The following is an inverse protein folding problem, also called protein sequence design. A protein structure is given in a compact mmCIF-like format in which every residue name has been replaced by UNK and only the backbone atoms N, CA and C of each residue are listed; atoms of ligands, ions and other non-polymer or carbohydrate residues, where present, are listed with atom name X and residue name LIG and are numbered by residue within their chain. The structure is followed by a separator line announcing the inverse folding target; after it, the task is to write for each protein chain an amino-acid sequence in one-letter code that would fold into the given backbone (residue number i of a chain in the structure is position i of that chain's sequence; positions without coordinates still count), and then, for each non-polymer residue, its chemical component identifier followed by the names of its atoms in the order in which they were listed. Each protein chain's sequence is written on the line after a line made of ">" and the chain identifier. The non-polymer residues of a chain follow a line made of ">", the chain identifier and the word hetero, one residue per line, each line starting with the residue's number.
data_IF_522450914622
#
_entry.id   IF_522450914622
#
_cell.length_a   1.000
_cell.length_b   1.000
_cell.length_c   1.000
_cell.angle_alpha   90.00
_cell.angle_beta   90.00
_cell.angle_gamma   90.00
#
_symmetry.space_group_name_H-M   'P 1'
#
loop_
_entity.id
_entity.type
_entity.pdbx_description
1 polymer ?
#
# COMPACT_ATOMS: atom_id res chain seq x y z
N UNK A 1 -14.87 -1.06 -13.83
CA UNK A 1 -14.58 -2.59 -13.75
C UNK A 1 -15.31 -3.50 -14.07
N UNK A 2 -15.12 -4.81 -14.86
CA UNK A 2 -15.93 -5.97 -14.72
C UNK A 2 -15.85 -7.01 -14.45
N UNK A 3 -16.29 -6.70 -13.21
CA UNK A 3 -16.55 -7.75 -12.14
C UNK A 3 -16.15 -9.37 -13.08
N UNK A 4 -16.11 -10.16 -12.80
CA UNK A 4 -15.44 -11.14 -13.06
C UNK A 4 -17.09 -12.21 -13.40
N UNK A 5 -17.96 -12.60 -14.14
CA UNK A 5 -19.27 -12.65 -14.01
C UNK A 5 -19.55 -13.98 -14.09
N UNK A 6 -20.09 -14.70 -13.07
CA UNK A 6 -19.60 -16.44 -12.98
C UNK A 6 -18.78 -16.65 -11.05
N UNK A 7 -19.45 -17.67 -10.70
CA UNK A 7 -18.71 -18.35 -9.95
C UNK A 7 -17.09 -18.33 -10.10
N UNK A 8 -17.03 -19.20 -10.99
CA UNK A 8 -15.88 -19.99 -11.51
C UNK A 8 -15.10 -18.84 -11.37
N UNK A 9 -15.20 -17.58 -12.38
CA UNK A 9 -14.08 -16.53 -12.89
C UNK A 9 -14.18 -15.61 -11.41
N UNK A 10 -14.68 -15.56 -10.56
CA UNK A 10 -14.37 -14.77 -9.63
C UNK A 10 -12.87 -15.71 -8.26
N UNK A 11 -13.60 -17.27 -8.44
CA UNK A 11 -12.51 -18.20 -7.56
C UNK A 11 -11.26 -18.08 -8.68
N UNK A 12 -11.32 -17.83 -10.14
CA UNK A 12 -10.16 -17.58 -11.08
C UNK A 12 -8.93 -16.72 -10.31
N UNK A 13 -9.27 -15.91 -9.90
CA UNK A 13 -8.71 -14.67 -9.57
C UNK A 13 -7.93 -14.54 -8.22
N UNK A 14 -7.79 -15.51 -7.94
CA UNK A 14 -6.60 -15.68 -6.62
C UNK A 14 -5.85 -16.46 -7.13
N UNK A 15 -4.50 -16.29 -6.73
CA UNK A 15 -3.40 -16.64 -6.57
C UNK A 15 -3.19 -18.20 -5.39
N UNK A 16 -3.89 -19.31 -6.04
CA UNK A 16 -3.59 -20.27 -4.93
C UNK A 16 -1.67 -21.38 -5.57
N UNK A 17 -1.94 -21.43 -3.98
CA UNK A 17 -0.64 -22.13 -4.15
C UNK A 17 -0.97 -23.60 -4.01
N UNK A 18 -1.01 -24.41 -5.33
CA UNK A 18 -1.27 -25.40 -5.89
C UNK A 18 -0.31 -26.81 -5.01
N UNK A 19 0.89 -26.29 -5.77
CA UNK A 19 2.18 -27.20 -5.05
C UNK A 19 2.62 -27.01 -3.92
N UNK A 20 2.11 -26.38 -2.80
CA UNK A 20 2.52 -26.24 -1.14
C UNK A 20 3.68 -26.12 -1.44
N UNK A 21 4.19 -24.75 -2.37
CA UNK A 21 4.96 -23.84 -2.48
C UNK A 21 5.73 -23.23 -0.41
N UNK A 22 6.17 -23.17 -0.21
CA UNK A 22 6.51 -22.48 1.39
C UNK A 22 7.72 -21.31 0.93
N UNK A 23 7.70 -20.30 1.53
CA UNK A 23 8.40 -18.81 1.92
C UNK A 23 9.85 -19.61 1.54
N UNK A 24 10.64 -18.91 0.72
CA UNK A 24 11.80 -19.20 0.43
C UNK A 24 12.69 -19.25 2.02
N UNK A 25 12.55 -17.76 2.53
CA UNK A 25 13.51 -17.21 3.50
C UNK A 25 13.24 -17.14 4.66
N UNK A 26 11.43 -17.18 4.58
CA UNK A 26 10.81 -16.53 5.70
C UNK A 26 10.04 -18.02 6.62
N UNK A 27 10.96 -18.07 7.73
CA UNK A 27 9.94 -19.37 8.43
C UNK A 27 9.82 -18.54 10.20
N UNK A 28 8.98 -19.05 10.46
CA UNK A 28 8.14 -19.01 11.85
C UNK A 28 7.97 -20.33 12.94
N UNK A 29 7.72 -21.30 13.07
CA UNK A 29 7.77 -22.36 13.93
C UNK A 29 7.73 -23.29 12.93
N UNK A 30 7.93 -22.95 11.79
CA UNK A 30 8.05 -24.03 10.51
C UNK A 30 7.99 -23.28 8.94
N UNK A 31 8.29 -23.52 7.82
CA UNK A 31 8.04 -23.32 6.69
C UNK A 31 6.29 -22.58 6.80
N UNK A 32 6.76 -21.93 5.85
CA UNK A 32 5.09 -21.20 5.84
C UNK A 32 5.04 -21.19 4.66
N UNK A 33 3.46 -21.74 3.61
CA UNK A 33 3.36 -21.55 3.05
C UNK A 33 2.75 -20.48 2.09
N UNK A 34 3.15 -20.52 0.91
CA UNK A 34 2.96 -19.03 0.14
C UNK A 34 1.51 -18.95 -0.54
N UNK A 35 1.14 -17.35 -0.91
CA UNK A 35 -0.22 -17.13 -1.42
C UNK A 35 -1.32 -17.74 -1.00
N UNK A 36 -2.23 -17.84 -1.83
CA UNK A 36 -3.78 -18.50 -0.85
C UNK A 36 -3.82 -20.26 -0.72
N UNK A 37 -4.11 -20.40 0.12
CA UNK A 37 -3.75 -22.09 0.25
C UNK A 37 -5.45 -22.96 -0.15
N UNK A 38 -6.38 -22.25 0.16
CA UNK A 38 -7.92 -22.41 -0.57
C UNK A 38 -8.93 -21.35 -0.80
N UNK A 39 -9.43 -21.04 -1.97
CA UNK A 39 -10.85 -20.54 -2.38
C UNK A 39 -11.78 -21.13 -2.82
N UNK A 40 -12.77 -20.86 -1.96
CA UNK A 40 -14.06 -21.86 -1.68
C UNK A 40 -15.69 -21.01 -2.36
N UNK A 41 -16.45 -21.63 -2.71
CA UNK A 41 -17.37 -20.33 -2.74
C UNK A 41 -18.86 -20.90 -1.80
N UNK A 42 -18.85 -20.14 -0.53
CA UNK A 42 -19.90 -20.90 0.08
C UNK A 42 -21.55 -19.58 0.31
N UNK A 43 -22.29 -20.61 0.70
CA UNK A 43 -23.56 -19.68 1.21
C UNK A 43 -23.75 -19.84 2.69
N UNK A 44 -23.79 -18.62 3.77
CA UNK A 44 -24.10 -18.37 4.94
C UNK A 44 -25.51 -17.57 5.19
N UNK A 45 -26.59 -18.08 5.74
CA UNK A 45 -27.46 -17.58 5.94
C UNK A 45 -27.83 -16.67 4.51
N UNK A 46 -28.14 -17.15 3.56
CA UNK A 46 -28.50 -17.03 2.17
C UNK A 46 -27.80 -16.01 1.25
N UNK A 47 -26.36 -15.42 2.12
CA UNK A 47 -25.32 -14.46 1.29
C UNK A 47 -23.98 -15.46 0.77
N UNK A 48 -23.83 -15.60 -0.40
CA UNK A 48 -23.06 -16.12 -1.21
C UNK A 48 -21.50 -15.29 -0.78
N UNK A 49 -20.80 -15.75 -0.75
CA UNK A 49 -19.71 -15.51 -0.18
C UNK A 49 -18.19 -16.42 -1.13
N UNK A 50 -17.29 -15.33 -1.21
CA UNK A 50 -16.02 -16.00 -1.65
C UNK A 50 -15.05 -16.02 -0.29
N UNK A 51 -14.80 -17.78 0.15
CA UNK A 51 -13.97 -17.56 1.37
C UNK A 51 -12.95 -18.30 0.90
N UNK A 52 -11.59 -17.81 1.80
CA UNK A 52 -10.68 -17.74 1.16
C UNK A 52 -9.53 -17.93 2.57
N UNK A 53 -8.95 -19.00 2.47
CA UNK A 53 -7.84 -19.13 3.35
C UNK A 53 -6.38 -18.88 2.96
N UNK A 54 -5.38 -18.19 3.52
CA UNK A 54 -4.49 -17.75 3.71
C UNK A 54 -3.36 -17.22 4.55
N UNK A 55 -2.02 -17.72 4.50
CA UNK A 55 -1.09 -17.26 4.85
C UNK A 55 -0.26 -15.72 5.37
N UNK A 56 -1.08 -14.58 4.02
CA UNK A 56 -0.48 -13.48 4.15
C UNK A 56 1.13 -13.24 3.60
N UNK A 57 1.42 -14.39 3.43
CA UNK A 57 3.07 -14.32 3.12
C UNK A 57 2.70 -14.76 1.51
N UNK A 58 3.59 -13.87 0.65
CA UNK A 58 3.65 -13.81 -0.69
C UNK A 58 4.51 -14.49 -1.46
N UNK A 59 4.44 -15.23 -2.56
CA UNK A 59 5.67 -15.77 -3.21
C UNK A 59 5.92 -15.14 -4.39
N UNK A 60 6.79 -13.61 -3.71
CA UNK A 60 7.26 -12.75 -4.85
C UNK A 60 8.63 -12.95 -5.39
N UNK A 61 8.17 -12.56 -6.50
CA UNK A 61 9.78 -12.10 -7.32
C UNK A 61 9.45 -10.98 -8.13
N UNK A 62 10.87 -10.41 -7.58
CA UNK A 62 11.15 -8.89 -8.40
C UNK A 62 12.31 -8.68 -9.00
N UNK A 63 12.58 -7.90 -10.32
CA UNK A 63 13.57 -7.75 -11.04
C UNK A 63 14.31 -6.33 -10.30
N UNK A 64 15.08 -5.81 -9.55
CA UNK A 64 15.66 -4.92 -9.30
C UNK A 64 15.92 -4.24 -10.75
N UNK A 65 15.55 -2.65 -10.57
CA UNK A 65 15.61 -2.12 -11.44
C UNK A 65 16.86 -0.89 -11.03
N UNK A 66 17.45 -0.27 -12.41
CA UNK A 66 18.40 0.82 -12.03
C UNK A 66 17.37 1.89 -11.18
N UNK A 67 16.71 1.89 -10.98
CA UNK A 67 15.48 2.80 -10.00
C UNK A 67 15.39 2.25 -8.38
N UNK A 68 15.50 1.50 -8.94
CA UNK A 68 15.51 0.34 -7.28
C UNK A 68 16.53 0.66 -6.56
N UNK A 69 17.72 -0.29 -7.78
CA UNK A 69 19.13 -0.36 -6.92
C UNK A 69 19.83 1.29 -6.68
N UNK A 70 19.34 1.88 -7.07
CA UNK A 70 19.71 3.33 -6.87
C UNK A 70 18.86 4.01 -5.50
N UNK A 71 17.75 3.92 -5.45
CA UNK A 71 16.64 3.98 -4.36
C UNK A 71 17.23 3.37 -3.12
N UNK A 72 17.83 1.82 -3.26
CA UNK A 72 18.20 1.26 -2.29
C UNK A 72 19.96 2.04 -1.64
N UNK A 73 20.98 2.35 -2.39
CA UNK A 73 22.02 3.20 -2.79
C UNK A 73 21.56 4.61 -2.04
N UNK A 74 20.77 5.56 -2.11
CA UNK A 74 20.84 6.88 -1.92
C UNK A 74 20.28 7.44 -0.40
N UNK A 75 19.89 5.92 -0.58
CA UNK A 75 19.08 6.21 1.77
C UNK A 75 19.58 7.04 2.04
N UNK A 76 18.78 8.23 2.87
CA UNK A 76 19.15 9.11 4.13
C UNK A 76 19.95 8.32 5.16
N UNK A 77 20.40 7.40 5.65
CA UNK A 77 20.69 6.23 6.11
C UNK A 77 21.64 5.07 6.33
N UNK A 78 21.83 4.81 4.43
CA UNK A 78 22.27 3.93 3.88
C UNK A 78 23.25 3.28 4.79
N UNK A 79 24.52 3.80 5.22
CA UNK A 79 25.67 3.80 5.96
C UNK A 79 24.97 2.99 7.31
N UNK A 80 23.67 3.37 7.68
CA UNK A 80 23.75 2.70 9.15
C UNK A 80 22.27 1.37 8.82
N UNK A 81 21.52 1.80 7.25
CA UNK A 81 20.23 1.09 7.62
C UNK A 81 20.88 -0.81 6.71
N UNK A 82 22.25 -0.60 6.30
CA UNK A 82 22.65 -1.68 5.52
C UNK A 82 23.95 -1.89 6.89
N UNK A 83 24.23 -3.54 6.76
CA UNK A 83 25.24 -3.59 7.94
C UNK A 83 26.72 -3.80 7.03
N UNK A 84 27.31 -3.82 6.01
CA UNK A 84 27.91 -3.14 4.76
C UNK A 84 28.05 -1.65 4.43
N UNK A 85 26.69 -0.87 4.68
CA UNK A 85 26.69 0.46 4.54
C UNK A 85 26.33 0.54 3.27
N UNK A 86 26.16 -0.58 2.44
CA UNK A 86 25.43 -0.73 1.43
C UNK A 86 24.81 -1.63 1.04
N UNK A 87 23.84 -1.82 0.04
CA UNK A 87 22.92 -3.03 -0.32
C UNK A 87 23.69 -4.44 -0.83
N UNK A 88 23.48 -5.56 -0.61
CA UNK A 88 23.88 -6.58 -1.36
C UNK A 88 23.64 -6.63 -2.96
N UNK A 89 22.16 -5.92 -3.74
CA UNK A 89 21.78 -6.57 -4.42
C UNK A 89 21.99 -5.16 -5.44
N UNK A 90 22.18 -5.55 -6.72
CA UNK A 90 22.48 -4.93 -7.91
C UNK A 90 21.50 -4.64 -8.74
N UNK A 91 21.30 -3.75 -9.65
CA UNK A 91 20.56 -3.67 -10.59
C UNK A 91 20.50 -4.90 -11.88
N UNK A 92 19.28 -5.69 -12.35
CA UNK A 92 19.34 -6.48 -13.05
C UNK A 92 19.44 -7.66 -12.20
N UNK A 93 19.67 -8.05 -10.85
CA UNK A 93 19.64 -9.07 -9.99
C UNK A 93 17.44 -8.89 -9.94
N UNK A 94 16.99 -10.39 -9.89
CA UNK A 94 16.22 -11.06 -9.58
C UNK A 94 16.33 -11.38 -7.83
N UNK A 95 15.14 -11.04 -7.23
CA UNK A 95 15.12 -11.16 -5.57
C UNK A 95 14.20 -12.02 -5.63
N UNK A 96 13.89 -13.00 -4.75
CA UNK A 96 12.91 -13.30 -3.97
C UNK A 96 12.70 -12.93 -2.78
N UNK A 97 11.38 -12.56 -2.41
CA UNK A 97 11.09 -12.06 -0.99
C UNK A 97 11.30 -12.58 0.17
N UNK A 98 12.35 -11.99 1.12
CA UNK A 98 12.63 -12.33 1.81
C UNK A 98 14.22 -12.25 1.71
N UNK A 99 14.86 -12.43 0.99
CA UNK A 99 16.45 -12.42 0.10
C UNK A 99 17.23 -11.90 1.34
N UNK A 100 18.25 -11.85 1.52
CA UNK A 100 18.90 -11.06 2.35
C UNK A 100 19.93 -10.08 1.20
N UNK A 101 19.37 -9.08 1.68
CA UNK A 101 19.85 -7.61 0.71
C UNK A 101 20.94 -6.64 1.13
N UNK A 102 21.11 -7.32 2.68
CA UNK A 102 22.37 -6.19 3.13
C UNK A 102 21.54 -5.65 4.35
N UNK A 103 20.70 -5.37 4.56
CA UNK A 103 19.72 -4.87 5.55
C UNK A 103 19.88 -5.26 7.12
N UNK A 104 19.96 -4.38 7.64
CA UNK A 104 20.51 -4.02 9.47
C UNK A 104 19.16 -4.37 10.12
N UNK A 105 18.09 -5.67 9.38
CA UNK A 105 17.02 -5.90 9.81
C UNK A 105 16.74 -6.06 11.90
N UNK A 106 15.70 -5.10 11.85
CA UNK A 106 14.91 -5.32 13.53
C UNK A 106 13.71 -6.75 13.67
N UNK A 107 14.10 -7.28 15.31
CA UNK A 107 12.97 -7.95 15.32
C UNK A 107 12.99 -9.55 13.90
N UNK A 108 13.98 -9.67 13.32
CA UNK A 108 14.11 -10.70 13.09
C UNK A 108 15.17 -12.09 13.45
N UNK A 109 14.96 -12.90 13.33
CA UNK A 109 16.41 -14.19 13.91
C UNK A 109 17.60 -13.52 13.21
N UNK A 110 18.38 -13.39 13.54
CA UNK A 110 19.92 -13.26 12.68
C UNK A 110 20.48 -15.10 12.49
N UNK A 111 19.68 -15.37 11.25
CA UNK A 111 20.36 -17.09 10.71
C UNK A 111 19.32 -16.66 9.62
N UNK A 112 20.35 -17.57 8.78
CA UNK A 112 20.02 -18.02 7.34
C UNK A 112 18.51 -18.09 7.03
N UNK A 113 17.53 -17.78 6.51
CA UNK A 113 16.30 -18.44 6.04
C UNK A 113 14.81 -17.84 7.18
N UNK A 114 15.26 -16.79 7.81
CA UNK A 114 14.21 -16.10 8.25
C UNK A 114 13.93 -14.70 8.36
N UNK A 115 14.15 -14.30 6.70
CA UNK A 115 14.18 -13.16 5.91
C UNK A 115 15.18 -12.22 6.87
N UNK A 116 16.15 -12.06 7.97
CA UNK A 116 16.92 -11.05 8.54
C UNK A 116 18.19 -10.66 6.91
N UNK A 117 17.74 -9.23 6.74
CA UNK A 117 18.67 -8.53 5.57
C UNK A 117 17.70 -8.49 4.43
N UNK A 118 16.60 -8.90 4.72
CA UNK A 118 15.39 -8.14 3.82
C UNK A 118 14.94 -6.81 3.58
N UNK A 119 14.38 -6.88 5.18
CA UNK A 119 13.50 -5.36 5.98
C UNK A 119 14.53 -4.28 6.25
N UNK A 120 14.32 -3.15 5.41
CA UNK A 120 14.83 -2.07 6.15
C UNK A 120 14.84 -2.19 8.18
N UNK A 121 15.53 -1.55 8.84
CA UNK A 121 15.36 -0.99 10.27
C UNK A 121 14.21 -0.35 10.66
N UNK A 122 13.42 -1.03 11.44
CA UNK A 122 12.24 0.18 11.88
C UNK A 122 10.88 -1.40 12.00
N UNK A 123 10.83 -1.70 11.14
CA UNK A 123 9.46 -2.88 11.15
C UNK A 123 10.42 -4.04 11.69
N UNK A 124 9.53 -5.62 12.06
CA UNK A 124 9.92 -6.21 12.42
C UNK A 124 9.28 -7.34 11.16
N UNK A 125 10.28 -8.43 10.85
CA UNK A 125 9.83 -9.59 10.19
C UNK A 125 8.43 -10.16 10.54
N UNK A 126 7.85 -9.84 9.05
CA UNK A 126 6.19 -10.42 9.34
C UNK A 126 6.37 -12.23 9.50
N UNK A 127 5.17 -12.57 10.27
CA UNK A 127 5.21 -13.60 10.35
C UNK A 127 4.05 -14.49 9.58
N UNK A 128 4.02 -15.65 10.14
CA UNK A 128 2.32 -16.67 9.70
C UNK A 128 1.45 -15.84 10.07
N UNK A 129 0.39 -15.67 9.39
CA UNK A 129 -1.25 -15.62 9.51
C UNK A 129 -1.71 -16.32 9.40
N UNK A 130 -2.88 -16.76 9.51
CA UNK A 130 -3.85 -17.85 9.61
C UNK A 130 -5.33 -16.70 9.14
N UNK A 131 -5.37 -16.37 7.64
CA UNK A 131 -6.61 -15.52 7.98
C UNK A 131 -7.66 -16.89 6.77
N UNK A 132 -8.62 -16.19 7.79
CA UNK A 132 -10.11 -17.08 7.36
C UNK A 132 -10.93 -15.54 7.24
N UNK A 133 -11.28 -15.41 5.99
CA UNK A 133 -11.84 -14.46 5.30
C UNK A 133 -12.65 -14.80 4.16
N UNK A 134 -13.97 -13.79 4.06
CA UNK A 134 -15.10 -13.94 3.97
C UNK A 134 -15.35 -12.82 3.16
N UNK A 135 -15.60 -12.77 1.79
CA UNK A 135 -15.84 -11.49 0.52
C UNK A 135 -17.24 -11.79 0.02
N UNK A 136 -17.90 -11.02 0.38
CA UNK A 136 -19.66 -11.14 -0.23
C UNK A 136 -19.31 -10.84 -1.69
N UNK A 137 -19.77 -12.02 -2.67
CA UNK A 137 -19.92 -12.03 -4.18
C UNK A 137 -20.94 -10.58 -4.37
N UNK A 138 -21.48 -9.77 -4.28
CA UNK A 138 -22.75 -8.82 -4.42
C UNK A 138 -22.24 -8.27 -3.08
N UNK A 139 -21.70 -7.10 -3.65
CA UNK A 139 -21.51 -6.01 -2.26
C UNK A 139 -22.50 -4.85 -2.42
N UNK A 140 -22.79 -4.72 -1.09
CA UNK A 140 -24.19 -3.73 -1.00
C UNK A 140 -23.55 -2.35 -1.02
N UNK A 141 -23.91 -1.35 -1.60
CA UNK A 141 -23.21 0.21 -1.53
C UNK A 141 -24.23 0.80 -0.03
N UNK A 142 -23.17 0.96 0.93
CA UNK A 142 -23.41 1.73 2.44
C UNK A 142 -24.53 2.85 2.03
N UNK A 143 -25.94 3.04 2.58
CA UNK A 143 -25.93 4.15 2.38
C UNK A 143 -26.01 5.65 3.19
N UNK A 144 -24.72 5.97 4.10
CA UNK A 144 -24.34 6.34 5.02
C UNK A 144 -22.41 5.73 4.50
N UNK A 145 -21.63 6.23 3.96
CA UNK A 145 -20.09 5.42 3.66
C UNK A 145 -19.41 6.01 4.74
N UNK A 146 -18.73 5.20 5.48
CA UNK A 146 -17.98 5.33 6.68
C UNK A 146 -16.58 4.92 6.15
N UNK A 147 -15.72 6.29 6.57
CA UNK A 147 -13.82 6.13 6.58
C UNK A 147 -13.75 4.66 7.24
N UNK A 148 -12.32 3.48 6.49
CA UNK A 148 -12.32 2.61 7.07
C UNK A 148 -11.36 3.05 8.07
N UNK A 149 -11.11 1.77 8.99
CA UNK A 149 -10.55 1.91 10.11
C UNK A 149 -8.72 1.34 9.89
N UNK A 150 -7.63 1.91 10.75
CA UNK A 150 -6.56 1.59 10.76
C UNK A 150 -6.28 0.27 10.60
N UNK A 151 -5.54 -0.84 9.44
CA UNK A 151 -5.76 -1.95 9.56
C UNK A 151 -5.88 -2.74 8.27
N UNK A 152 -6.01 -3.84 8.36
CA UNK A 152 -6.51 -5.18 7.23
C UNK A 152 -7.62 -4.20 7.02
N UNK A 153 -7.83 -3.82 5.66
CA UNK A 153 -9.36 -3.52 5.05
C UNK A 153 -9.74 -4.36 3.98
N UNK A 154 -8.94 -5.91 3.50
CA UNK A 154 -9.03 -6.33 2.81
C UNK A 154 -7.84 -7.07 2.60
N UNK A 155 -7.87 -8.30 1.39
CA UNK A 155 -6.63 -9.09 1.19
C UNK A 155 -6.60 -8.91 -0.49
N UNK A 156 -5.25 -8.63 -0.74
CA UNK A 156 -5.06 -8.88 -2.58
C UNK A 156 -4.92 -10.40 -2.70
N UNK A 157 -5.15 -10.97 -4.15
CA UNK A 157 -5.53 -11.91 -4.21
C UNK A 157 -4.42 -13.23 -4.55
N UNK A 158 -3.41 -12.58 -3.65
CA UNK A 158 -2.27 -13.65 -3.54
C UNK A 158 -2.10 -13.87 -1.79
N UNK A 159 -3.63 -12.94 -1.08
CA UNK A 159 -3.91 -13.07 0.01
C UNK A 159 -3.09 -12.59 0.77
N UNK A 160 -2.09 -11.65 0.54
CA UNK A 160 -1.23 -10.53 1.49
C UNK A 160 -2.50 -9.77 2.32
N UNK A 161 -2.06 -8.77 2.89
CA UNK A 161 -3.52 -7.48 3.70
C UNK A 161 -3.03 -6.58 2.58
N UNK A 162 -4.50 -5.84 3.00
CA UNK A 162 -4.78 -4.49 1.76
C UNK A 162 -4.83 -3.69 3.53
N UNK A 163 -3.97 -2.97 3.50
CA UNK A 163 -4.39 -1.50 4.43
C UNK A 163 -4.69 -0.35 4.00
N UNK A 164 -5.33 0.23 4.90
CA UNK A 164 -5.73 1.71 4.35
C UNK A 164 -4.42 2.96 4.31
N UNK A 165 -4.43 3.99 3.90
CA UNK A 165 -3.28 4.96 3.45
C UNK A 165 -2.59 5.81 4.62
N UNK A 166 -3.34 5.23 6.28
CA UNK A 166 -3.13 6.31 7.00
C UNK A 166 -1.54 4.96 8.12
N UNK A 167 -1.14 5.77 8.88
CA UNK A 167 0.27 5.02 9.15
C UNK A 167 -0.57 5.34 10.69
N UNK A 168 -1.24 5.89 11.17
CA UNK A 168 -1.96 6.47 11.97
C UNK A 168 -1.53 7.72 13.59
N UNK A 169 -0.54 8.41 12.62
CA UNK A 169 0.25 8.94 13.13
C UNK A 169 -0.29 10.58 12.53
N UNK A 170 -0.01 11.83 13.28
CA UNK A 170 -0.51 12.97 13.05
C UNK A 170 0.38 14.02 13.66
N UNK A 171 0.64 15.50 12.71
CA UNK A 171 1.37 16.17 13.31
C UNK A 171 1.28 16.51 14.53
N UNK A 172 2.52 16.51 15.29
CA UNK A 172 2.90 16.93 17.03
C UNK A 172 1.43 16.52 17.86
N UNK A 173 0.51 15.26 17.47
CA UNK A 173 -0.35 14.08 17.81
C UNK A 173 -1.09 15.20 18.35
N UNK A 174 -1.84 15.99 17.15
CA UNK A 174 -2.88 17.14 16.89
C UNK A 174 -4.13 16.73 16.57
N UNK A 175 -4.24 15.79 16.39
CA UNK A 175 -5.26 14.84 15.73
C UNK A 175 -5.75 15.54 14.34
N UNK A 176 -4.76 16.46 13.18
CA UNK A 176 -4.62 17.33 12.21
C UNK A 176 -3.57 16.96 11.65
N UNK A 177 -3.37 16.77 10.39
CA UNK A 177 -2.09 16.60 9.46
C UNK A 177 -1.99 15.18 9.59
N UNK A 178 -3.14 14.25 9.33
CA UNK A 178 -2.67 12.61 9.64
C UNK A 178 -1.47 12.19 8.34
N UNK A 179 -0.42 11.20 8.95
CA UNK A 179 0.31 10.90 7.76
C UNK A 179 -0.08 10.08 7.05
N UNK A 180 0.16 9.98 5.21
CA UNK A 180 0.00 9.06 4.90
C UNK A 180 1.47 7.92 4.58
N UNK A 181 1.04 6.95 4.79
CA UNK A 181 1.49 5.88 5.39
C UNK A 181 2.85 5.80 3.95
N UNK A 182 2.19 5.48 2.50
CA UNK A 182 3.39 5.79 1.81
C UNK A 182 4.11 6.75 1.60
N UNK A 183 4.20 7.63 1.92
CA UNK A 183 5.05 9.22 2.86
C UNK A 183 5.82 9.26 3.46
N UNK A 184 5.36 8.75 4.54
CA UNK A 184 6.15 8.68 6.19
C UNK A 184 6.62 7.57 6.46
N UNK A 185 6.37 6.50 5.48
CA UNK A 185 7.54 5.32 6.07
C UNK A 185 8.13 4.75 4.57
N UNK A 186 7.59 5.31 3.71
CA UNK A 186 9.00 4.81 2.61
C UNK A 186 10.25 4.53 2.79
N UNK A 187 10.93 4.70 3.77
CA UNK A 187 12.19 4.02 3.91
C UNK A 187 11.89 2.22 4.92
N UNK A 188 10.90 2.86 5.53
CA UNK A 188 10.35 1.43 6.21
C UNK A 188 9.73 0.58 5.66
N UNK A 189 9.54 0.24 4.09
CA UNK A 189 8.89 -0.40 3.04
C UNK A 189 10.19 -1.25 2.34
N UNK A 190 9.88 -2.54 1.97
CA UNK A 190 10.75 -3.22 1.54
C UNK A 190 10.83 -3.00 -0.04
N UNK A 191 11.51 -3.72 -0.51
CA UNK A 191 11.70 -3.44 -2.59
C UNK A 191 10.47 -3.69 -3.08
N UNK A 192 9.30 -4.35 -2.36
CA UNK A 192 7.96 -4.88 -2.88
C UNK A 192 6.83 -3.79 -2.18
N UNK A 193 6.74 -2.55 -2.12
CA UNK A 193 6.63 -1.36 -1.25
C UNK A 193 5.67 -1.77 -0.34
N UNK A 194 6.08 -2.94 0.97
CA UNK A 194 5.64 -3.42 1.70
C UNK A 194 6.35 -3.85 2.77
N UNK A 195 5.11 -3.98 4.19
CA UNK A 195 6.25 -3.59 5.36
C UNK A 195 5.23 -4.89 6.47
N UNK A 196 5.94 -4.98 7.45
CA UNK A 196 4.92 -5.94 8.72
C UNK A 196 4.38 -4.73 9.63
N UNK A 197 3.64 -5.00 10.22
CA UNK A 197 3.07 -4.33 11.55
C UNK A 197 2.47 -5.87 12.46
N UNK A 198 3.10 -6.00 13.62
CA UNK A 198 2.17 -7.14 14.26
C UNK A 198 2.19 -8.13 13.14
N UNK A 199 3.33 -8.43 12.91
CA UNK A 199 3.88 -9.64 12.08
C UNK A 199 2.82 -9.63 10.83
N UNK A 200 1.78 -9.28 10.40
CA UNK A 200 1.02 -8.84 9.09
C UNK A 200 1.90 -8.09 8.21
N UNK A 201 2.51 -8.58 7.05
CA UNK A 201 2.85 -8.38 5.53
C UNK A 201 1.84 -7.25 5.28
N UNK A 202 1.71 -6.49 4.72
CA UNK A 202 0.88 -5.83 3.95
C UNK A 202 1.66 -4.68 3.47
N UNK A 203 0.71 -3.87 2.14
CA UNK A 203 0.37 -2.70 1.62
C UNK A 203 -0.01 -1.84 1.24
N UNK A 204 -0.05 -0.43 2.11
CA UNK A 204 -0.70 0.96 1.98
C UNK A 204 -0.55 1.40 0.63
N UNK A 205 -0.10 0.95 -0.58
CA UNK A 205 0.15 1.56 -1.51
C UNK A 205 0.03 0.70 -3.10
N UNK A 206 0.39 1.15 -3.90
CA UNK A 206 0.40 0.11 -5.35
C UNK A 206 1.49 -0.80 -5.05
N UNK A 207 0.89 -2.46 -4.91
CA UNK A 207 2.14 -3.77 -4.46
C UNK A 207 2.58 -3.81 -6.15
N UNK A 208 3.93 -3.36 -6.16
CA UNK A 208 4.64 -3.79 -7.74
C UNK A 208 4.63 -5.03 -7.51
N UNK A 209 5.01 -5.84 -6.79
CA UNK A 209 5.48 -7.12 -7.17
C UNK A 209 4.30 -8.36 -7.34
N UNK A 210 3.26 -7.81 -6.80
CA UNK A 210 1.72 -7.98 -7.28
C UNK A 210 1.51 -7.84 -8.57
N UNK A 211 1.89 -7.10 -8.88
CA UNK A 211 1.65 -6.22 -10.49
C UNK A 211 2.28 -7.04 -11.21
N UNK A 212 3.45 -7.73 -11.27
CA UNK A 212 4.70 -8.20 -11.61
C UNK A 212 4.29 -9.65 -11.65
N UNK A 213 3.42 -10.00 -10.72
CA UNK A 213 3.31 -11.81 -10.20
C UNK A 213 1.88 -11.69 -10.88
N UNK A 214 0.78 -11.14 -11.09
CA UNK A 214 -0.19 -10.80 -12.34
C UNK A 214 -0.24 -10.45 -13.91
N UNK A 215 1.42 -10.31 -14.25
CA UNK A 215 1.87 -9.51 -15.77
C UNK A 215 1.28 -8.27 -15.78
N UNK A 216 0.88 -7.69 -14.96
CA UNK A 216 0.48 -6.33 -15.35
C UNK A 216 1.55 -5.25 -16.05
N UNK A 217 1.93 -5.26 -16.81
CA UNK A 217 2.78 -4.30 -17.33
C UNK A 217 2.07 -3.26 -18.19
N UNK A 218 0.93 -2.84 -17.89
CA UNK A 218 0.31 -2.10 -18.55
C UNK A 218 -0.42 -2.06 -19.76
N UNK A 219 -0.30 -3.26 -20.55
CA UNK A 219 -0.65 -3.02 -22.16
C UNK A 219 -1.77 -3.43 -21.98
N UNK A 220 -2.66 -3.39 -21.33
CA UNK A 220 -4.05 -3.85 -21.21
C UNK A 220 -4.95 -3.15 -19.74
N UNK A 221 -6.25 -3.37 -19.74
CA UNK A 221 -7.22 -3.11 -18.18
C UNK A 221 -6.30 -3.77 -17.13
N UNK A 222 -5.97 -3.59 -16.40
CA UNK A 222 -5.30 -4.20 -15.25
C UNK A 222 -6.46 -5.35 -14.34
N UNK A 223 -5.81 -6.86 -14.08
CA UNK A 223 -6.75 -7.50 -13.35
C UNK A 223 -7.43 -6.84 -12.42
N UNK A 224 -7.97 -7.37 -11.68
CA UNK A 224 -8.36 -7.21 -10.10
C UNK A 224 -7.23 -7.74 -9.39
N UNK A 225 -6.62 -6.86 -8.59
CA UNK A 225 -5.20 -7.12 -7.76
C UNK A 225 -5.79 -7.72 -6.10
N UNK A 226 -7.31 -7.36 -5.80
CA UNK A 226 -7.51 -7.76 -4.56
C UNK A 226 -8.97 -7.31 -4.43
N UNK A 227 -9.60 -7.79 -3.17
CA UNK A 227 -10.87 -7.48 -2.48
C UNK A 227 -11.05 -6.04 -1.56
N UNK A 228 -11.62 -5.67 -1.13
CA UNK A 228 -11.75 -4.85 -0.04
C UNK A 228 -12.80 -5.87 0.64
N UNK A 229 -12.75 -5.76 2.10
CA UNK A 229 -13.45 -6.73 3.03
C UNK A 229 -15.23 -6.66 2.55
N UNK A 230 -15.51 -5.84 2.00
CA UNK A 230 -17.07 -5.76 1.17
C UNK A 230 -17.16 -6.34 0.31
N UNK A 231 -16.34 -7.07 0.22
CA UNK A 231 -16.31 -7.50 -1.26
C UNK A 231 -15.87 -6.79 -2.65
N UNK A 232 -15.40 -5.96 -2.60
CA UNK A 232 -15.34 -4.27 -3.63
C UNK A 232 -14.27 -4.96 -4.33
N UNK A 233 -13.98 -5.54 -5.82
CA UNK A 233 -13.05 -5.19 -6.42
C UNK A 233 -11.72 -4.20 -6.29
N UNK A 234 -10.69 -4.90 -6.20
CA UNK A 234 -9.32 -3.59 -5.95
C UNK A 234 -9.03 -4.16 -7.52
N UNK A 235 -8.71 -3.20 -8.31
CA UNK A 235 -8.53 -2.84 -9.67
C UNK A 235 -6.87 -2.46 -10.04
N UNK A 236 -5.83 -2.87 -10.36
CA UNK A 236 -4.72 -2.74 -10.68
C UNK A 236 -4.57 -1.09 -11.58
N UNK A 237 -4.11 -0.09 -11.80
CA UNK A 237 -4.50 1.10 -12.31
C UNK A 237 -4.35 1.64 -13.67
N UNK A 238 -3.98 0.58 -14.57
CA UNK A 238 -4.53 0.73 -15.95
C UNK A 238 -5.91 0.62 -16.53
N UNK A 239 -6.39 1.71 -17.12
CA UNK A 239 -7.34 1.56 -17.74
C UNK A 239 -7.52 0.77 -19.45
N UNK A 240 -6.68 1.11 -19.63
CA UNK A 240 -6.20 0.05 -21.09
C UNK A 240 -4.88 0.34 -21.35
N UNK A 241 -4.57 0.40 -22.70
CA UNK A 241 -2.63 -0.33 -23.18
C UNK A 241 -2.36 1.40 -22.77
N UNK A 242 -1.11 1.17 -21.99
CA UNK A 242 -0.61 2.36 -21.32
C UNK A 242 -1.65 3.63 -21.34
N UNK A 243 -2.77 3.46 -20.40
CA UNK A 243 -3.31 4.84 -19.81
C UNK A 243 -3.87 4.56 -18.37
N UNK A 244 -2.75 5.35 -17.99
CA UNK A 244 -3.74 5.72 -16.25
C UNK A 244 -4.57 6.02 -16.02
N UNK A 245 -5.47 4.58 -14.73
CA UNK A 245 -6.72 5.64 -14.10
C UNK A 245 -6.27 7.13 -13.70
N UNK A 246 -7.13 8.00 -13.60
CA UNK A 246 -7.17 9.30 -12.92
C UNK A 246 -7.79 9.23 -11.67
N UNK A 247 -7.23 9.37 -10.37
CA UNK A 247 -7.51 9.66 -9.06
C UNK A 247 -8.12 10.89 -9.05
N UNK A 248 -9.30 11.00 -8.71
CA UNK A 248 -10.51 11.56 -8.18
C UNK A 248 -9.92 13.10 -6.82
N UNK A 249 -8.91 12.03 -6.40
CA UNK A 249 -8.25 12.98 -5.22
C UNK A 249 -6.94 13.76 -5.81
N UNK A 250 -7.10 14.78 -5.32
CA UNK A 250 -6.59 16.10 -5.77
C UNK A 250 -5.56 16.31 -4.79
N UNK A 251 -4.00 16.76 -5.01
CA UNK A 251 -3.29 17.40 -3.82
C UNK A 251 -4.01 18.80 -4.43
N UNK A 252 -3.64 19.46 -3.20
CA UNK A 252 -3.79 20.93 -2.75
C UNK A 252 -2.45 21.55 -3.62
N UNK A 253 -3.40 22.87 -4.10
CA UNK A 253 -1.88 23.70 -4.68
C UNK A 253 -1.40 24.50 -3.35
N UNK A 254 -0.20 24.77 -2.83
CA UNK A 254 0.00 25.50 -1.80
C UNK A 254 0.94 26.83 -2.33
N UNK A 255 1.65 26.46 -3.66
CA UNK A 255 2.52 26.84 -4.15
C UNK A 255 2.18 28.44 -4.58
N UNK A 256 0.65 28.29 -5.37
CA UNK A 256 0.03 29.64 -5.51
C UNK A 256 -0.68 30.07 -4.83
N UNK A 257 -0.69 31.59 -4.33
CA UNK A 257 -1.42 32.30 -3.00
C UNK A 257 -2.49 32.14 -3.36
N UNK A 258 -2.73 32.52 -4.72
CA UNK A 258 -3.99 32.55 -4.97
C UNK A 258 -5.13 31.07 -5.20
N UNK A 259 -4.36 30.50 -5.50
CA UNK A 259 -5.32 28.78 -5.43
C UNK A 259 -6.35 29.08 -4.23
N UNK A 260 -7.28 28.34 -4.88
CA UNK A 260 -8.76 28.19 -3.87
C UNK A 260 -8.59 26.97 -2.93
N UNK A 261 -7.35 25.99 -3.19
CA UNK A 261 -7.12 24.86 -2.16
C UNK A 261 -5.83 25.41 -1.37
N UNK A 262 -4.81 26.48 -1.66
CA UNK A 262 -3.93 26.75 -0.84
C UNK A 262 -4.45 27.55 0.04
N UNK A 263 -3.52 28.13 1.11
CA UNK A 263 -3.97 29.02 2.55
C UNK A 263 -3.42 30.81 2.40
N UNK A 264 -3.42 31.07 0.65
CA UNK A 264 -3.11 32.89 0.81
C UNK A 264 -1.71 33.10 0.80
N UNK A 265 -0.95 32.04 0.89
CA UNK A 265 0.33 32.15 0.74
C UNK A 265 1.57 31.07 0.70
N UNK A 266 2.07 31.07 -0.11
CA UNK A 266 2.52 29.95 -0.86
C UNK A 266 3.55 29.03 0.41
N UNK A 267 3.23 27.69 0.30
CA UNK A 267 4.08 26.60 0.78
C UNK A 267 3.39 26.84 2.41
N UNK A 268 2.36 27.33 2.98
CA UNK A 268 1.63 27.09 4.45
C UNK A 268 0.56 26.31 4.27
N UNK A 269 0.46 25.25 5.35
CA UNK A 269 -0.10 24.58 6.15
C UNK A 269 -1.10 25.30 7.33
N UNK A 270 -1.69 26.57 6.86
CA UNK A 270 -2.36 27.07 8.22
C UNK A 270 -3.40 27.42 8.02
N UNK A 271 -4.33 26.40 7.01
CA UNK A 271 -6.11 26.16 6.74
C UNK A 271 -6.31 25.11 6.16
N UNK A 272 -6.84 24.44 6.39
CA UNK A 272 -7.64 23.44 5.88
C UNK A 272 -9.20 23.45 4.74
N UNK A 273 -9.05 22.30 4.08
CA UNK A 273 -10.61 22.16 2.83
C UNK A 273 -12.03 22.45 4.32
N UNK A 274 -12.92 23.33 3.42
CA UNK A 274 -14.08 23.18 4.38
C UNK A 274 -15.04 21.84 4.29
N UNK A 275 -14.72 21.11 2.97
CA UNK A 275 -15.09 19.90 3.30
C UNK A 275 -13.90 19.25 1.96
N UNK A 276 -13.57 18.38 2.14
CA UNK A 276 -12.34 17.73 1.74
C UNK A 276 -12.97 17.13 0.29
N UNK A 277 -14.34 16.78 0.36
CA UNK A 277 -15.48 16.28 -0.80
C UNK A 277 -15.63 17.16 -1.40
N UNK A 278 -16.13 18.42 -1.25
CA UNK A 278 -16.58 19.56 -2.14
C UNK A 278 -15.55 20.38 -2.28
N UNK A 279 -14.64 20.40 -2.87
CA UNK A 279 -13.75 21.96 -3.47
C UNK A 279 -14.31 22.83 -3.29
N UNK A 280 -15.49 23.01 -3.95
CA UNK A 280 -16.18 24.44 -3.73
C UNK A 280 -16.41 25.26 -2.91
N UNK A 281 -16.17 24.62 -1.85
CA UNK A 281 -16.56 25.16 -0.21
C UNK A 281 -15.38 25.86 0.39
N UNK A 282 -14.12 25.91 -0.41
CA UNK A 282 -12.98 26.36 -0.44
C UNK A 282 -12.14 26.32 1.09
N UNK A 283 -11.54 26.81 1.19
CA UNK A 283 -11.00 26.50 2.92
C UNK A 283 -11.20 27.53 3.93
N UNK A 284 -10.87 26.83 5.40
CA UNK A 284 -11.11 27.41 6.52
C UNK A 284 -9.85 27.54 6.97
N UNK A 285 -9.21 28.26 7.64
CA UNK A 285 -8.36 28.77 9.10
C UNK A 285 -8.53 28.18 9.97
N UNK A 286 -7.09 27.26 9.96
CA UNK A 286 -7.08 25.79 11.63
C UNK A 286 -5.72 26.56 12.83
N UNK A 287 -6.94 26.01 13.79
CA UNK A 287 -5.93 26.45 15.24
C UNK A 287 -5.11 25.64 15.15
N UNK A 288 -4.64 24.60 14.33
CA UNK A 288 -3.59 23.34 14.13
C UNK A 288 -2.77 23.26 12.73
N UNK A 289 -2.27 24.55 12.62
CA UNK A 289 -1.10 24.54 11.41
C UNK A 289 -0.60 23.39 11.81
N UNK A 290 -0.13 22.97 10.48
CA UNK A 290 1.02 21.76 10.10
C UNK A 290 2.00 22.19 9.66
N UNK A 291 3.24 21.70 9.32
CA UNK A 291 4.78 22.32 8.83
C UNK A 291 3.97 23.08 7.38
N UNK A 292 5.00 24.00 6.79
CA UNK A 292 5.44 24.49 5.93
C UNK A 292 5.71 23.44 5.17
N UNK A 293 5.42 23.11 3.61
CA UNK A 293 5.57 22.61 2.83
C UNK A 293 6.93 22.09 2.62
N UNK A 294 8.13 22.68 2.76
CA UNK A 294 9.23 23.28 3.00
C UNK A 294 10.07 22.41 3.77
N UNK A 295 9.28 22.61 5.16
CA UNK A 295 9.58 22.24 6.48
C UNK A 295 10.10 20.32 6.40
N UNK A 296 11.19 20.36 7.41
CA UNK A 296 11.66 18.98 7.88
C UNK A 296 10.98 18.55 8.90
N UNK A 297 10.56 17.54 8.83
CA UNK A 297 9.79 16.38 9.16
C UNK A 297 10.46 15.35 9.03
N UNK A 298 10.55 14.56 11.25
CA UNK A 298 11.00 13.04 11.57
C UNK A 298 10.05 12.07 11.57
N UNK A 299 10.01 10.89 10.59
CA UNK A 299 9.51 9.71 10.84
C UNK A 299 9.99 8.51 12.30
N UNK A 300 8.80 8.10 12.27
CA UNK A 300 9.25 7.18 13.46
C UNK A 300 10.25 6.16 13.21
N UNK A 301 10.97 5.97 11.82
CA UNK A 301 11.88 5.05 12.10
C UNK A 301 13.46 6.49 12.22
N UNK A 302 12.68 7.57 12.54
CA UNK A 302 13.75 8.17 12.38
C UNK A 302 14.93 9.18 11.24
N UNK A 303 13.95 9.11 10.15
CA UNK A 303 14.54 9.46 9.14
C UNK A 303 13.77 10.83 8.85
N UNK A 304 14.63 11.78 8.26
CA UNK A 304 14.61 13.57 8.06
C UNK A 304 13.62 13.68 6.34
N UNK A 305 12.76 13.74 6.13
CA UNK A 305 11.77 14.35 5.02
C UNK A 305 11.42 15.52 5.02
N UNK A 306 11.14 15.78 3.79
CA UNK A 306 10.42 17.32 3.26
C UNK A 306 9.26 17.20 3.46
N UNK A 307 8.19 17.78 4.09
CA UNK A 307 6.97 17.89 4.06
C UNK A 307 5.86 18.13 3.13
N UNK A 308 6.50 17.96 1.83
CA UNK A 308 5.93 18.22 0.60
C UNK A 308 4.14 18.20 0.90
N UNK A 309 3.72 18.93 -0.18
CA UNK A 309 2.03 18.50 -0.82
C UNK A 309 1.92 17.02 -0.75
N UNK A 310 1.21 16.58 -0.22
CA UNK A 310 0.86 15.11 -0.65
C UNK A 310 1.40 13.75 0.51
N UNK A 311 2.10 14.67 1.59
CA UNK A 311 2.68 14.15 3.18
C UNK A 311 1.56 13.67 3.85
N UNK A 312 0.41 14.40 3.99
CA UNK A 312 -0.41 14.80 4.78
C UNK A 312 -1.76 14.08 3.98
N UNK A 313 -2.99 13.81 4.81
CA UNK A 313 -4.34 13.24 4.31
C UNK A 313 -4.61 14.71 4.37
N UNK A 314 -4.60 15.67 4.91
CA UNK A 314 -5.72 17.01 4.48
C UNK A 314 -4.66 17.92 3.63
N UNK A 315 -3.74 17.09 2.84
CA UNK A 315 -3.06 18.03 1.37
C UNK A 315 -4.21 17.62 0.56
N UNK A 316 -4.98 16.78 0.48
CA UNK A 316 -6.00 16.17 -0.34
C UNK A 316 -7.42 16.22 -0.26
N UNK A 317 -7.91 16.71 -1.74
CA UNK A 317 -9.41 16.99 -1.69
C UNK A 317 -9.92 15.64 -2.96
N UNK A 318 -11.20 15.49 -3.04
CA UNK A 318 -11.74 15.06 -3.85
C UNK A 318 -12.76 15.34 -4.70
N UNK A 319 -12.07 15.32 -6.27
CA UNK A 319 -12.69 15.94 -7.33
C UNK A 319 -13.50 15.64 -7.82
N UNK A 320 -15.09 14.83 -7.91
CA UNK A 320 -15.76 14.77 -8.08
C UNK A 320 -16.43 15.20 -9.92
N UNK A 321 -15.67 16.20 -10.65
CA UNK A 321 -15.55 16.90 -11.81
C UNK A 321 -15.00 15.44 -12.96
N UNK A 322 -14.04 15.14 -12.27
CA UNK A 322 -12.55 14.33 -12.83
C UNK A 322 -13.46 13.07 -13.21
N UNK A 323 -14.57 12.56 -12.59
CA UNK A 323 -15.22 11.22 -12.75
C UNK A 323 -16.13 11.64 -14.06
N UNK A 324 -15.46 11.93 -15.55
CA UNK A 324 -15.85 12.82 -16.50
C UNK A 324 -16.45 11.72 -17.99
N UNK A 325 -16.56 10.61 -17.01
CA UNK A 325 -16.62 9.06 -18.02
C UNK A 325 -15.78 9.38 -19.34
N UNK A 326 -14.27 9.70 -18.96
CA UNK A 326 -13.10 9.87 -19.91
C UNK A 326 -12.52 8.80 -19.59
N UNK A 327 -11.78 7.81 -20.58
CA UNK A 327 -11.11 6.76 -20.48
C UNK A 327 -10.48 6.53 -19.22
N UNK A 328 -9.58 7.47 -18.53
CA UNK A 328 -8.93 7.35 -17.61
C UNK A 328 -9.94 7.28 -16.35
N UNK A 329 -11.24 7.76 -16.20
CA UNK A 329 -12.21 7.96 -15.37
C UNK A 329 -12.84 6.64 -15.18
N UNK A 330 -12.48 5.66 -14.03
CA UNK A 330 -12.34 4.64 -13.22
C UNK A 330 -13.54 4.50 -12.21
#
# INVERSE_FOLDING_TARGET
>A
VPVPEGSDALLATWILNPDSHTAAVIEDDGPVPVDVQSVELATVEGVDYVHVLATGIPDYTHLLTDAGAAFLEDRPRADTDFREGHPLADAGDTLDFGQDLGYASTGCRDLPGTGYGFWPPGPVCPTRQDWDAWFPIEPVEATEPVSTGLGVIGLWVNGVAVFNWGDGQSWANEQTWFNLAPAAEVYDLDVCPGHSAMGTYHHHSHPVCLADQLGDGGSAHSPVYGYAADGVPIAGPWTTDGVLARSSWRLRDYDDPGSPTGCGAAGMRSCLMADQLDPSTGTVATDHPGPDTSDTVRTMSGNELTAVAGYYLEDWYFDAALDGGSPEAL
#
